data_IF_206146087541
#
_entry.id   IF_206146087541
#
_cell.length_a   1.000
_cell.length_b   1.000
_cell.length_c   1.000
_cell.angle_alpha   90.00
_cell.angle_beta   90.00
_cell.angle_gamma   90.00
#
_symmetry.space_group_name_H-M   'P 1'
#
loop_
_entity.id
_entity.type
_entity.pdbx_description
1 polymer ?
#
# COMPACT_ATOMS: atom_id res chain seq x y z
N UNK A 1 -47.21 26.83 7.94
CA UNK A 1 -47.06 25.63 8.46
C UNK A 1 -45.78 24.97 8.36
N UNK A 2 -44.66 24.70 9.78
CA UNK A 2 -43.72 24.56 9.41
C UNK A 2 -43.20 22.75 10.30
N UNK A 3 -42.75 21.99 9.36
CA UNK A 3 -42.50 20.79 10.11
C UNK A 3 -41.25 20.82 10.45
N UNK A 4 -41.00 20.69 11.89
CA UNK A 4 -39.78 20.30 12.63
C UNK A 4 -39.63 18.73 12.28
N UNK A 5 -38.17 18.38 11.71
CA UNK A 5 -37.67 17.82 11.83
C UNK A 5 -37.08 16.98 12.95
N UNK A 6 -37.63 15.99 13.68
CA UNK A 6 -36.85 15.63 14.79
C UNK A 6 -35.87 14.50 14.06
N UNK A 7 -34.88 15.16 14.54
CA UNK A 7 -33.61 14.19 14.62
C UNK A 7 -34.14 13.33 16.05
N UNK A 8 -33.94 11.92 15.81
CA UNK A 8 -34.19 10.74 16.35
C UNK A 8 -32.39 10.38 16.54
N UNK A 9 -31.86 11.13 17.63
CA UNK A 9 -30.89 10.65 17.87
C UNK A 9 -30.67 8.95 18.88
N UNK A 10 -30.82 8.06 17.83
CA UNK A 10 -30.69 6.42 18.50
C UNK A 10 -29.69 6.30 19.47
N UNK A 11 -29.64 6.05 20.98
CA UNK A 11 -28.79 5.57 21.29
C UNK A 11 -29.08 4.32 21.80
N UNK A 12 -28.38 3.47 21.35
CA UNK A 12 -28.40 1.82 21.55
C UNK A 12 -27.68 1.37 22.85
N UNK A 13 -28.57 1.14 23.51
CA UNK A 13 -27.94 0.53 25.13
C UNK A 13 -26.80 -0.36 24.46
N UNK A 14 -25.71 -0.07 25.25
CA UNK A 14 -24.46 -0.51 25.42
C UNK A 14 -24.77 -1.70 26.78
N UNK A 15 -24.78 -3.09 26.30
CA UNK A 15 -24.75 -4.29 27.58
C UNK A 15 -22.57 -4.48 27.66
N UNK A 16 -22.37 -3.59 29.02
CA UNK A 16 -21.80 -3.46 29.54
C UNK A 16 -21.69 -5.27 30.43
N UNK A 17 -20.77 -5.95 29.94
CA UNK A 17 -20.07 -7.50 30.50
C UNK A 17 -18.88 -6.35 31.66
N UNK A 18 -19.45 -6.98 32.57
CA UNK A 18 -18.18 -6.38 33.77
C UNK A 18 -16.80 -7.14 33.53
N UNK A 19 -16.03 -6.14 32.64
CA UNK A 19 -14.38 -6.55 32.82
C UNK A 19 -13.65 -6.28 33.91
N UNK A 20 -12.42 -6.95 34.00
CA UNK A 20 -11.56 -6.82 34.63
C UNK A 20 -10.93 -5.51 34.32
N UNK A 21 -10.42 -4.74 34.97
CA UNK A 21 -9.94 -3.31 34.98
C UNK A 21 -9.20 -2.92 34.14
N UNK A 22 -8.73 -3.95 33.32
CA UNK A 22 -7.27 -3.45 32.15
C UNK A 22 -8.08 -3.97 30.61
N UNK A 23 -8.76 -4.57 30.55
CA UNK A 23 -9.76 -4.70 29.29
C UNK A 23 -11.32 -4.10 28.57
N UNK A 24 -11.34 -3.65 27.61
CA UNK A 24 -12.56 -3.73 26.67
C UNK A 24 -12.66 -3.83 25.71
N UNK A 25 -14.05 -5.09 25.77
CA UNK A 25 -14.87 -5.69 24.86
C UNK A 25 -16.02 -4.86 24.46
N UNK A 26 -16.14 -4.40 22.89
CA UNK A 26 -17.31 -3.96 22.14
C UNK A 26 -17.63 -4.89 20.92
N UNK A 27 -18.93 -5.18 21.10
CA UNK A 27 -19.53 -5.67 19.69
C UNK A 27 -20.79 -5.11 19.35
N UNK A 28 -20.79 -4.70 18.07
CA UNK A 28 -22.14 -3.74 17.72
C UNK A 28 -22.62 -4.10 16.11
N UNK A 29 -23.69 -4.31 15.93
CA UNK A 29 -24.29 -4.69 14.57
C UNK A 29 -24.65 -3.28 14.51
N UNK A 30 -24.15 -2.22 13.55
CA UNK A 30 -25.44 -1.32 12.92
C UNK A 30 -25.56 -1.73 11.23
N UNK A 31 -26.80 -0.99 11.11
CA UNK A 31 -27.49 -1.20 10.01
C UNK A 31 -27.07 -0.08 9.48
N UNK A 32 -26.77 -0.71 7.66
CA UNK A 32 -26.28 0.71 7.05
C UNK A 32 -27.12 -0.36 5.23
N UNK A 33 -26.65 0.79 4.47
CA UNK A 33 -27.32 0.19 3.02
C UNK A 33 -25.72 0.66 2.24
N UNK A 34 -25.48 -0.60 1.11
CA UNK A 34 -24.03 -0.37 0.78
C UNK A 34 -24.11 0.67 -0.46
N UNK A 35 -22.78 1.26 -0.92
CA UNK A 35 -22.08 2.36 -0.95
C UNK A 35 -22.54 3.93 0.19
N UNK A 36 -22.35 3.15 1.47
CA UNK A 36 -21.57 4.15 2.62
C UNK A 36 -20.62 3.95 2.72
N UNK A 37 -20.33 4.96 3.84
CA UNK A 37 -18.13 4.90 4.53
C UNK A 37 -18.38 4.77 5.85
N UNK A 38 -17.33 3.64 6.09
CA UNK A 38 -16.82 3.57 7.24
C UNK A 38 -15.74 4.41 7.50
N UNK A 39 -15.44 5.11 8.63
CA UNK A 39 -14.59 5.89 9.28
C UNK A 39 -13.90 4.96 10.34
N UNK A 40 -12.64 5.07 10.80
CA UNK A 40 -11.97 4.31 12.11
C UNK A 40 -10.69 5.31 12.09
N UNK A 41 -10.84 5.70 13.26
CA UNK A 41 -10.16 6.95 13.88
C UNK A 41 -9.42 6.22 14.98
N UNK A 42 -8.34 5.73 15.39
CA UNK A 42 -8.02 5.25 16.75
C UNK A 42 -6.04 5.46 16.89
N UNK A 43 -6.34 6.05 18.35
CA UNK A 43 -4.80 6.26 18.58
C UNK A 43 -3.95 5.42 18.44
N UNK A 44 -4.32 3.74 18.76
CA UNK A 44 -3.43 2.39 18.32
C UNK A 44 -4.29 0.89 18.28
N UNK A 45 -3.66 0.37 17.38
CA UNK A 45 -4.35 -1.08 17.74
C UNK A 45 -4.44 -1.27 16.08
N UNK A 46 -4.81 -3.06 16.19
CA UNK A 46 -4.94 -3.12 14.41
C UNK A 46 -6.77 -3.42 14.05
N UNK A 47 -6.30 -1.97 12.96
CA UNK A 47 -7.57 -2.15 11.94
C UNK A 47 -8.04 -3.58 11.18
N UNK A 48 -8.92 -4.35 10.85
CA UNK A 48 -8.92 -5.70 9.86
C UNK A 48 -10.44 -5.36 9.65
N UNK A 49 -10.67 -5.03 8.02
CA UNK A 49 -11.99 -4.93 7.11
C UNK A 49 -12.28 -5.75 6.12
N UNK A 50 -13.04 -6.53 6.20
CA UNK A 50 -13.55 -7.79 5.30
C UNK A 50 -15.13 -7.05 4.82
N UNK A 51 -15.42 -7.96 3.75
CA UNK A 51 -16.98 -8.10 3.52
C UNK A 51 -17.49 -8.62 4.33
N UNK A 52 -18.95 -8.30 4.40
CA UNK A 52 -19.74 -9.24 5.62
C UNK A 52 -21.10 -8.73 4.74
N UNK A 53 -22.07 -9.38 5.55
CA UNK A 53 -23.39 -9.22 4.98
C UNK A 53 -23.71 -7.90 4.66
N UNK A 54 -24.58 -7.64 3.52
CA UNK A 54 -25.32 -6.14 2.94
C UNK A 54 -26.32 -6.20 3.88
N UNK A 55 -26.26 -4.85 3.97
CA UNK A 55 -27.18 -4.30 4.58
C UNK A 55 -26.99 -4.19 6.34
N UNK A 56 -25.47 -3.75 6.64
CA UNK A 56 -25.17 -3.76 8.23
C UNK A 56 -23.72 -3.88 8.09
N UNK A 57 -22.95 -3.10 9.11
CA UNK A 57 -21.32 -3.64 9.64
C UNK A 57 -21.92 -4.05 10.96
N UNK A 58 -20.56 -5.18 11.15
CA UNK A 58 -20.04 -5.69 12.16
C UNK A 58 -19.13 -5.36 13.04
N UNK A 59 -18.98 -4.66 14.01
CA UNK A 59 -17.66 -4.48 14.72
C UNK A 59 -17.66 -5.35 16.16
N UNK A 60 -16.45 -5.73 15.95
CA UNK A 60 -15.66 -6.11 17.38
C UNK A 60 -14.70 -5.21 17.69
N UNK A 61 -14.46 -4.88 18.33
CA UNK A 61 -13.45 -4.11 19.16
C UNK A 61 -12.66 -5.08 20.36
N UNK A 62 -11.51 -5.24 20.72
CA UNK A 62 -10.60 -5.68 21.97
C UNK A 62 -9.84 -4.56 22.49
N UNK A 63 -9.77 -4.03 23.58
CA UNK A 63 -8.84 -3.26 23.94
C UNK A 63 -8.19 -3.99 25.60
N UNK A 64 -6.75 -4.08 25.53
CA UNK A 64 -6.09 -4.37 26.66
C UNK A 64 -5.22 -3.21 26.62
N UNK A 65 -5.07 -2.17 28.33
CA UNK A 65 -3.56 -2.07 28.88
C UNK A 65 -3.34 -2.55 29.85
N UNK A 66 -1.78 -2.65 30.26
CA UNK A 66 -1.33 -2.84 31.86
C UNK A 66 0.26 -1.40 31.82
N UNK A 67 -0.93 -0.85 32.39
CA UNK A 67 0.61 0.28 33.12
C UNK A 67 1.00 -0.18 34.73
N UNK A 68 -0.05 -1.31 35.14
CA UNK A 68 0.67 -1.87 36.82
C UNK A 68 -0.10 -1.44 37.45
N UNK A 69 -0.80 -0.40 37.22
CA UNK A 69 -2.31 0.48 37.89
C UNK A 69 -3.47 0.95 37.56
N UNK A 70 -3.90 0.20 38.32
CA UNK A 70 -5.96 -0.06 37.65
C UNK A 70 -6.32 0.99 37.59
N UNK A 71 -6.09 1.81 38.68
CA UNK A 71 -6.68 3.38 38.53
C UNK A 71 -6.35 4.21 37.21
N UNK A 72 -4.88 4.10 36.98
CA UNK A 72 -4.66 4.51 35.72
C UNK A 72 -4.99 4.37 33.91
N UNK A 73 -5.92 2.52 34.14
CA UNK A 73 -6.16 1.79 33.23
C UNK A 73 -7.22 2.56 33.21
N UNK A 74 -8.39 2.20 34.20
CA UNK A 74 -9.36 3.02 34.23
C UNK A 74 -9.45 4.22 33.50
N UNK A 75 -8.86 5.22 33.88
CA UNK A 75 -8.88 6.65 33.21
C UNK A 75 -8.44 6.40 32.30
N UNK A 76 -7.48 5.44 31.70
CA UNK A 76 -7.02 5.64 30.21
C UNK A 76 -8.29 5.25 29.22
N UNK A 77 -9.17 4.49 29.89
CA UNK A 77 -10.56 4.12 28.96
C UNK A 77 -11.59 5.01 28.69
N UNK A 78 -11.64 5.44 29.89
CA UNK A 78 -12.64 6.85 30.03
C UNK A 78 -12.21 8.11 29.86
N UNK A 79 -10.62 8.14 29.18
CA UNK A 79 -10.44 9.49 28.18
C UNK A 79 -10.07 9.21 26.69
N UNK A 80 -10.23 7.77 26.24
CA UNK A 80 -10.02 7.39 25.06
C UNK A 80 -11.57 6.55 24.96
N UNK A 81 -12.69 6.72 25.28
CA UNK A 81 -13.65 5.84 25.07
C UNK A 81 -13.81 5.20 23.37
N UNK A 82 -13.85 4.22 23.33
CA UNK A 82 -14.67 3.43 21.90
C UNK A 82 -16.25 4.05 21.57
N UNK A 83 -16.07 4.85 20.76
CA UNK A 83 -17.47 5.74 20.46
C UNK A 83 -17.73 5.34 19.20
N UNK A 84 -19.07 5.18 18.72
CA UNK A 84 -19.57 4.31 17.64
C UNK A 84 -20.52 5.43 17.19
N UNK A 85 -20.70 6.36 15.76
CA UNK A 85 -21.75 7.13 15.42
C UNK A 85 -22.09 7.05 14.43
N UNK A 86 -22.74 7.14 14.24
CA UNK A 86 -24.09 6.86 12.65
C UNK A 86 -24.88 8.63 12.31
N UNK A 87 -24.27 8.92 10.98
CA UNK A 87 -24.88 9.56 10.47
C UNK A 87 -25.20 9.64 9.33
N UNK A 88 -26.68 9.40 8.67
CA UNK A 88 -27.24 8.33 7.26
C UNK A 88 -26.69 7.43 6.96
N UNK A 89 -26.06 7.14 6.33
CA UNK A 89 -25.02 6.56 5.65
C UNK A 89 -23.44 5.97 5.88
N UNK A 90 -23.00 6.90 6.50
CA UNK A 90 -21.70 7.61 7.14
C UNK A 90 -21.60 6.82 8.93
N UNK A 91 -20.75 5.59 9.06
CA UNK A 91 -20.47 5.63 9.51
C UNK A 91 -18.69 5.55 10.69
N UNK A 92 -19.08 6.06 11.67
CA UNK A 92 -17.43 6.41 12.47
C UNK A 92 -17.13 5.61 13.86
N UNK A 93 -16.10 5.33 13.86
CA UNK A 93 -15.64 4.24 14.90
C UNK A 93 -14.42 5.43 15.54
N UNK A 94 -14.42 5.47 16.62
CA UNK A 94 -13.01 6.68 17.22
C UNK A 94 -12.95 5.98 18.17
N UNK A 95 -11.37 5.84 18.60
CA UNK A 95 -11.24 5.59 20.28
C UNK A 95 -10.05 6.37 20.12
N UNK A 96 -9.99 7.80 20.17
CA UNK A 96 -8.75 8.49 20.24
C UNK A 96 -8.65 9.56 21.82
N UNK A 97 -7.64 9.25 22.88
CA UNK A 97 -7.27 10.54 23.54
C UNK A 97 -7.56 11.58 23.44
N UNK A 98 -8.66 12.60 24.34
CA UNK A 98 -8.17 14.41 24.34
C UNK A 98 -7.28 14.56 24.71
N UNK A 99 -6.84 15.65 23.27
CA UNK A 99 -5.15 16.62 23.76
C UNK A 99 -4.73 17.14 25.04
N UNK A 100 -5.64 16.93 25.91
CA UNK A 100 -5.48 17.21 27.56
C UNK A 100 -4.65 15.99 28.25
N UNK A 101 -3.95 14.85 27.78
CA UNK A 101 -3.21 14.21 28.06
C UNK A 101 -2.41 13.78 27.74
N UNK A 102 -1.12 14.56 27.27
CA UNK A 102 -0.21 14.70 26.73
C UNK A 102 1.22 14.65 27.68
N UNK A 103 1.08 14.55 28.79
CA UNK A 103 1.92 14.34 29.87
C UNK A 103 2.65 12.93 30.41
N UNK A 104 1.68 12.59 30.11
CA UNK A 104 2.33 10.81 30.20
C UNK A 104 3.05 9.85 30.06
N UNK A 105 4.10 9.65 31.05
CA UNK A 105 5.13 8.84 30.38
C UNK A 105 4.79 7.52 30.98
N UNK A 106 4.92 6.34 29.45
CA UNK A 106 4.61 5.02 29.56
C UNK A 106 5.41 4.44 29.58
N UNK A 107 6.53 4.30 30.69
CA UNK A 107 7.43 3.87 30.63
C UNK A 107 7.29 2.17 30.09
N UNK A 108 6.83 1.18 30.94
CA UNK A 108 7.01 -0.08 30.48
C UNK A 108 5.56 -0.55 30.15
N UNK A 109 5.01 0.07 29.62
CA UNK A 109 3.00 0.08 29.43
C UNK A 109 3.04 -0.82 28.33
N UNK A 110 1.92 -2.24 28.45
CA UNK A 110 1.16 -2.73 27.20
C UNK A 110 0.12 -2.18 26.94
N UNK A 111 0.02 -1.75 25.29
CA UNK A 111 -1.52 -1.53 24.75
C UNK A 111 -1.49 -2.80 23.78
N UNK A 112 -2.37 -2.97 23.64
CA UNK A 112 -3.20 -3.86 23.11
C UNK A 112 -4.39 -3.93 22.48
N UNK A 113 -4.81 -3.34 21.22
CA UNK A 113 -6.16 -3.23 20.82
C UNK A 113 -6.32 -4.04 19.50
N UNK A 114 -7.76 -4.34 18.89
CA UNK A 114 -7.93 -5.05 17.34
C UNK A 114 -9.11 -4.36 17.46
N UNK A 115 -9.51 -4.26 16.02
CA UNK A 115 -10.89 -3.26 15.32
C UNK A 115 -10.69 -4.36 14.28
N UNK A 116 -11.93 -5.58 14.67
CA UNK A 116 -12.36 -6.40 12.95
C UNK A 116 -13.67 -5.84 13.17
N UNK A 117 -14.01 -5.14 11.69
CA UNK A 117 -14.82 -4.86 11.01
C UNK A 117 -15.36 -5.65 9.88
N UNK A 118 -16.47 -5.82 9.75
CA UNK A 118 -17.27 -6.92 8.06
C UNK A 118 -18.40 -5.20 7.83
N UNK A 119 -18.00 -4.96 6.31
CA UNK A 119 -18.80 -4.35 5.63
C UNK A 119 -19.53 -4.62 4.80
N UNK A 120 -20.76 -4.17 4.12
CA UNK A 120 -21.02 -4.30 2.70
C UNK A 120 -19.89 -4.46 2.05
N UNK A 121 -19.83 -5.43 0.95
CA UNK A 121 -18.83 -4.91 -0.20
C UNK A 121 -18.86 -4.14 -0.88
N UNK A 122 -19.52 -3.16 -1.08
CA UNK A 122 -19.15 -1.73 -1.85
C UNK A 122 -19.14 -0.69 -0.60
N UNK A 123 -18.42 -0.10 -0.14
CA UNK A 123 -18.79 0.12 0.80
C UNK A 123 -16.81 1.39 0.77
N UNK A 124 -17.24 2.76 0.97
CA UNK A 124 -15.53 3.04 1.26
C UNK A 124 -15.23 3.14 2.42
N UNK A 125 -14.03 3.63 2.74
CA UNK A 125 -12.95 3.25 3.80
C UNK A 125 -12.23 4.09 4.19
N UNK A 126 -12.13 4.92 5.38
CA UNK A 126 -11.29 5.28 5.72
C UNK A 126 -10.66 5.24 7.41
N UNK A 127 -9.59 4.76 7.17
CA UNK A 127 -8.76 3.75 8.40
C UNK A 127 -7.75 4.52 9.05
N UNK A 128 -7.45 4.92 9.95
CA UNK A 128 -6.24 5.51 10.74
C UNK A 128 -6.60 5.12 11.94
N UNK A 129 -5.09 4.94 12.01
CA UNK A 129 -3.72 4.19 13.57
C UNK A 129 -3.21 5.13 13.42
N UNK A 130 -2.49 5.14 15.02
CA UNK A 130 -1.07 5.41 14.91
C UNK A 130 0.28 4.62 14.67
N UNK A 131 -0.43 3.34 15.49
CA UNK A 131 0.90 2.15 15.84
C UNK A 131 0.28 0.89 15.48
N UNK A 132 -1.01 0.75 15.15
CA UNK A 132 -1.31 -0.82 14.26
C UNK A 132 -1.19 -0.48 12.88
N UNK A 133 -1.53 -2.67 12.77
CA UNK A 133 -1.43 -2.78 11.61
C UNK A 133 -2.88 -2.47 10.44
N UNK A 134 -3.11 -2.41 8.96
CA UNK A 134 -4.25 -1.82 8.87
C UNK A 134 -4.34 -3.44 7.67
N UNK A 135 -5.32 -3.88 7.95
CA UNK A 135 -6.09 -4.89 6.40
C UNK A 135 -7.05 -4.35 6.24
N UNK A 136 -7.29 -4.49 5.02
CA UNK A 136 -8.73 -4.52 4.10
C UNK A 136 -8.67 -5.70 2.93
N UNK A 137 -9.63 -6.46 3.02
CA UNK A 137 -10.23 -7.76 1.95
C UNK A 137 -11.39 -7.60 1.31
N UNK A 138 -11.41 -7.58 -0.11
CA UNK A 138 -12.60 -7.97 -0.49
C UNK A 138 -14.01 -6.70 -0.64
N UNK A 139 -13.32 -5.57 -1.31
CA UNK A 139 -14.01 -4.52 -0.73
C UNK A 139 -13.66 -3.70 -1.62
N UNK A 140 -15.36 -2.91 -2.37
CA UNK A 140 -15.27 -2.42 -3.60
C UNK A 140 -15.80 -0.57 -2.86
N UNK A 141 -15.32 0.41 -3.24
CA UNK A 141 -14.86 1.63 -2.85
C UNK A 141 -13.41 2.65 -3.10
N UNK A 142 -13.71 3.39 -2.29
CA UNK A 142 -12.39 4.24 -2.12
C UNK A 142 -11.90 4.44 -0.58
N UNK A 143 -10.67 3.15 -0.91
CA UNK A 143 -10.52 3.31 0.38
C UNK A 143 -9.04 3.95 0.78
N UNK A 144 -9.10 4.77 2.01
CA UNK A 144 -8.07 5.54 2.12
C UNK A 144 -7.35 4.59 3.81
N UNK A 145 -6.13 4.54 4.04
CA UNK A 145 -5.45 3.87 4.84
C UNK A 145 -3.92 4.82 4.97
N UNK A 146 -3.84 4.95 6.83
CA UNK A 146 -3.25 5.47 7.23
C UNK A 146 -2.78 5.34 9.03
N UNK A 147 -1.32 4.78 8.61
CA UNK A 147 -0.52 4.60 10.06
C UNK A 147 0.38 5.04 10.12
N UNK A 148 1.10 5.27 11.44
CA UNK A 148 2.64 5.63 11.69
C UNK A 148 3.31 4.36 11.49
N UNK A 149 3.35 3.43 11.83
CA UNK A 149 4.45 1.87 12.24
C UNK A 149 4.10 0.94 11.98
N UNK A 150 2.68 0.70 11.49
CA UNK A 150 2.68 -0.22 11.09
C UNK A 150 2.56 -0.46 9.53
N UNK A 151 2.03 -1.92 8.99
CA UNK A 151 2.12 -2.80 7.95
C UNK A 151 0.38 -2.42 7.25
N UNK A 152 0.39 -2.09 6.43
CA UNK A 152 -0.47 -2.05 5.63
C UNK A 152 -0.92 -3.22 4.38
N UNK A 153 -1.52 -3.73 4.53
CA UNK A 153 -2.03 -4.89 3.40
C UNK A 153 -3.71 -4.90 3.20
N UNK A 154 -3.17 -5.36 1.71
CA UNK A 154 -4.83 -5.19 1.09
C UNK A 154 -5.06 -6.76 0.09
N UNK A 155 -5.93 -7.04 -0.17
CA UNK A 155 -6.37 -7.97 -1.24
C UNK A 155 -7.72 -7.65 -1.71
N UNK A 156 -7.75 -8.04 -2.71
CA UNK A 156 -8.72 -8.24 -3.69
C UNK A 156 -9.85 -6.80 -3.50
N UNK A 157 -9.04 -6.27 -4.12
CA UNK A 157 -10.00 -4.61 -3.68
C UNK A 157 -10.61 -3.93 -5.10
N UNK A 158 -11.44 -3.50 -5.07
CA UNK A 158 -12.22 -2.51 -5.95
C UNK A 158 -12.32 -0.85 -6.38
N UNK A 159 -11.99 -0.04 -7.08
CA UNK A 159 -12.19 1.38 -6.64
C UNK A 159 -11.32 2.15 -6.79
N UNK A 160 -10.41 2.93 -5.83
CA UNK A 160 -9.39 3.52 -5.17
C UNK A 160 -8.48 3.15 -4.10
N UNK A 161 -7.39 2.96 -4.28
CA UNK A 161 -6.87 2.70 -3.16
C UNK A 161 -5.19 4.09 -2.98
N UNK A 162 -5.85 4.72 -1.84
CA UNK A 162 -4.58 5.23 -1.14
C UNK A 162 -3.96 5.03 0.30
N UNK A 163 -2.68 4.55 0.28
CA UNK A 163 -2.34 3.99 1.76
C UNK A 163 -0.79 4.55 1.66
N UNK A 164 -0.63 4.94 3.16
CA UNK A 164 0.53 5.02 3.39
C UNK A 164 0.77 5.19 5.23
N UNK A 165 2.07 4.72 5.18
CA UNK A 165 2.50 4.20 6.88
C UNK A 165 4.28 5.35 6.65
N UNK A 166 4.66 5.02 8.04
CA UNK A 166 5.91 5.96 7.93
C UNK A 166 6.93 5.08 7.93
N UNK A 167 6.46 3.77 9.03
CA UNK A 167 7.70 2.76 9.14
C UNK A 167 7.57 1.04 8.69
N UNK A 168 6.04 0.78 8.78
CA UNK A 168 5.32 -0.48 7.84
C UNK A 168 5.95 -0.79 6.48
N UNK A 169 6.02 -2.15 6.38
CA UNK A 169 5.58 -2.23 4.90
C UNK A 169 3.74 -2.11 4.41
N UNK A 170 4.38 -1.86 2.99
CA UNK A 170 2.87 -2.25 2.05
C UNK A 170 3.03 -3.35 1.31
N UNK A 171 1.96 -4.47 1.80
CA UNK A 171 1.31 -5.53 0.76
C UNK A 171 0.18 -5.20 -0.22
N UNK A 172 -0.35 -5.20 -1.49
CA UNK A 172 -0.89 -5.30 -2.20
C UNK A 172 -1.33 -6.16 -3.03
N UNK A 173 -2.41 -7.43 -2.84
CA UNK A 173 -3.03 -8.31 -3.91
C UNK A 173 -3.91 -8.07 -4.66
N UNK A 174 -3.85 -8.51 -5.89
CA UNK A 174 -5.44 -8.85 -6.53
C UNK A 174 -6.14 -7.44 -6.69
N UNK A 175 -5.87 -6.24 -6.51
CA UNK A 175 -6.33 -4.64 -6.62
C UNK A 175 -6.77 -4.58 -8.30
N UNK A 176 -8.00 -4.32 -8.54
CA UNK A 176 -8.66 -3.98 -9.73
C UNK A 176 -8.53 -2.37 -9.37
N UNK A 177 -7.59 -1.65 -9.05
CA UNK A 177 -8.01 -0.10 -8.65
C UNK A 177 -6.49 0.90 -9.15
N UNK A 178 -6.66 1.95 -9.67
CA UNK A 178 -5.36 3.04 -9.78
C UNK A 178 -5.18 3.10 -7.94
N UNK A 179 -4.17 2.69 -7.82
CA UNK A 179 -3.22 2.61 -6.34
C UNK A 179 -1.99 3.55 -5.94
N UNK A 180 -2.29 4.39 -5.49
CA UNK A 180 -1.45 5.09 -4.16
C UNK A 180 -0.59 4.69 -3.32
N UNK A 181 0.51 4.25 -3.23
CA UNK A 181 1.05 3.73 -1.85
C UNK A 181 2.22 4.78 -1.72
N UNK A 182 2.51 4.70 -0.45
CA UNK A 182 3.82 5.43 0.73
C UNK A 182 3.99 4.61 1.84
N UNK A 183 5.27 4.90 1.64
CA UNK A 183 6.16 4.44 3.00
C UNK A 183 7.80 5.18 3.36
N UNK A 184 7.92 5.59 4.48
CA UNK A 184 9.13 5.48 4.55
C UNK A 184 10.11 4.75 4.81
N UNK A 185 9.74 4.05 5.49
CA UNK A 185 11.15 2.72 5.80
C UNK A 185 10.69 1.65 5.03
N UNK A 186 9.46 1.24 4.95
CA UNK A 186 8.68 -0.32 4.90
C UNK A 186 9.13 -0.84 3.08
N UNK A 187 9.38 -1.54 3.07
CA UNK A 187 8.83 -2.50 1.64
C UNK A 187 7.92 -2.34 1.13
N UNK A 188 7.66 -2.61 -0.37
CA UNK A 188 6.41 -2.37 -1.15
C UNK A 188 5.98 -3.56 -2.12
N UNK A 189 5.18 -4.06 -1.96
CA UNK A 189 4.92 -5.63 -2.92
C UNK A 189 3.58 -5.56 -3.29
N UNK A 190 3.75 -5.95 -4.42
CA UNK A 190 2.72 -5.05 -5.22
C UNK A 190 2.37 -6.79 -6.37
N UNK A 191 1.39 -7.37 -6.19
CA UNK A 191 0.75 -8.81 -7.05
C UNK A 191 -0.14 -8.70 -7.71
N UNK A 192 -0.05 -9.08 -8.76
CA UNK A 192 -1.88 -9.38 -9.85
C UNK A 192 -2.44 -8.05 -10.06
N UNK A 193 -1.96 -6.86 -10.09
CA UNK A 193 -2.83 -5.54 -10.01
C UNK A 193 -3.18 -4.88 -11.31
N UNK A 194 -4.43 -4.49 -11.27
CA UNK A 194 -4.59 -3.70 -12.60
C UNK A 194 -5.07 -2.61 -12.36
N UNK A 195 -4.61 -1.21 -13.39
CA UNK A 195 -4.66 0.43 -13.25
C UNK A 195 -3.26 0.85 -13.01
N UNK A 196 -3.66 2.07 -12.62
CA UNK A 196 -2.12 3.25 -12.82
C UNK A 196 -1.57 2.67 -11.26
N UNK A 197 -0.45 2.72 -11.24
CA UNK A 197 0.05 2.33 -9.89
C UNK A 197 1.22 2.99 -9.52
N UNK A 198 1.21 3.78 -8.53
CA UNK A 198 2.61 4.75 -7.90
C UNK A 198 2.43 4.71 -6.82
N UNK A 199 4.01 3.94 -6.39
CA UNK A 199 4.66 3.59 -4.99
C UNK A 199 6.29 3.77 -4.90
N UNK A 200 6.09 4.70 -4.01
CA UNK A 200 7.06 5.39 -3.60
C UNK A 200 7.50 5.04 -1.59
N UNK A 201 8.96 5.06 -2.04
CA UNK A 201 9.28 4.77 -0.02
C UNK A 201 11.02 5.63 -0.03
N UNK A 202 11.18 5.35 0.91
CA UNK A 202 12.68 6.22 0.79
C UNK A 202 13.73 5.25 1.11
N UNK A 203 13.72 3.85 2.13
CA UNK A 203 14.12 2.94 2.37
C UNK A 203 14.23 1.78 2.27
N UNK A 204 13.33 1.26 1.39
CA UNK A 204 12.42 -0.33 1.21
C UNK A 204 12.78 -0.70 -0.22
N UNK A 205 12.96 -1.68 -0.37
CA UNK A 205 12.74 -2.02 -1.92
C UNK A 205 11.16 -1.67 -2.49
N UNK A 206 10.85 -1.90 -3.85
CA UNK A 206 9.77 -1.90 -4.72
C UNK A 206 9.78 -3.51 -5.38
N UNK A 207 8.92 -4.02 -4.96
CA UNK A 207 8.73 -5.29 -5.37
C UNK A 207 6.48 -5.41 -6.62
N UNK A 208 7.18 -5.30 -7.58
CA UNK A 208 5.85 -5.77 -8.76
C UNK A 208 5.97 -6.45 -9.53
N UNK A 209 5.17 -7.53 -9.30
CA UNK A 209 4.86 -8.53 -9.96
C UNK A 209 3.34 -8.75 -10.84
N UNK A 210 3.40 -9.09 -11.81
CA UNK A 210 2.10 -8.82 -12.72
C UNK A 210 1.12 -8.16 -12.51
N UNK A 211 1.72 -6.96 -13.16
CA UNK A 211 1.14 -5.22 -13.74
C UNK A 211 -0.20 -5.28 -14.88
N UNK A 212 -0.99 -4.93 -14.45
CA UNK A 212 -1.65 -4.27 -15.84
C UNK A 212 -1.77 -2.91 -15.90
N UNK A 213 -1.36 -2.19 -16.17
CA UNK A 213 -1.53 -0.27 -16.26
C UNK A 213 -0.07 0.17 -16.33
N UNK A 214 0.02 1.51 -16.27
CA UNK A 214 1.25 1.97 -16.22
C UNK A 214 1.99 1.91 -14.64
N UNK A 215 2.88 1.97 -14.47
CA UNK A 215 3.77 2.29 -12.73
C UNK A 215 4.83 3.24 -13.24
N UNK A 216 4.59 3.85 -11.82
CA UNK A 216 5.95 5.14 -11.48
C UNK A 216 6.19 4.84 -10.39
N UNK A 217 7.35 4.06 -9.98
CA UNK A 217 8.18 3.54 -8.94
C UNK A 217 9.31 4.44 -8.46
N UNK A 218 9.24 5.03 -7.30
CA UNK A 218 10.30 5.79 -6.59
C UNK A 218 10.58 4.96 -5.24
N UNK A 219 11.79 4.64 -5.25
CA UNK A 219 13.13 4.72 -3.87
C UNK A 219 13.89 5.55 -3.40
N UNK A 220 14.42 5.65 -2.52
CA UNK A 220 16.00 6.18 -2.39
C UNK A 220 16.89 5.16 -2.53
N UNK A 221 17.14 4.21 -1.40
CA UNK A 221 17.71 3.35 -0.63
C UNK A 221 17.39 1.93 -1.67
N UNK A 222 16.61 1.62 -1.66
CA UNK A 222 16.05 -0.24 -1.70
C UNK A 222 16.60 -0.31 -3.42
N UNK A 223 15.92 -1.64 -3.68
CA UNK A 223 16.20 -2.29 -5.58
C UNK A 223 14.72 -2.36 -5.87
N UNK A 224 14.78 -2.25 -7.19
CA UNK A 224 13.29 -2.12 -7.87
C UNK A 224 13.42 -3.59 -8.37
N UNK A 225 13.00 -4.51 -8.11
CA UNK A 225 12.37 -5.81 -8.66
C UNK A 225 10.92 -5.63 -9.44
N UNK A 226 11.39 -6.33 -10.67
CA UNK A 226 9.71 -5.52 -11.83
C UNK A 226 9.98 -6.52 -12.43
N UNK A 227 8.53 -7.65 -12.50
CA UNK A 227 8.08 -8.39 -13.49
C UNK A 227 6.51 -8.36 -13.83
N UNK A 228 6.70 -8.65 -15.76
CA UNK A 228 5.45 -8.63 -15.79
C UNK A 228 4.47 -7.72 -15.94
N UNK A 229 5.26 -6.48 -16.46
CA UNK A 229 4.38 -4.77 -16.28
C UNK A 229 4.09 -4.68 -17.57
N UNK A 230 2.45 -4.96 -17.62
CA UNK A 230 2.16 -4.10 -19.33
C UNK A 230 1.14 -2.93 -19.26
N UNK A 231 2.20 -2.09 -19.56
CA UNK A 231 2.05 -0.03 -19.50
C UNK A 231 3.52 0.35 -19.87
N UNK A 232 2.97 1.39 -19.46
CA UNK A 232 4.24 2.39 -19.70
C UNK A 232 5.09 2.32 -17.97
N UNK A 233 6.29 2.49 -18.10
CA UNK A 233 6.82 2.08 -16.58
C UNK A 233 8.41 3.03 -16.49
N UNK A 234 7.91 3.32 -15.17
CA UNK A 234 9.23 4.37 -14.87
C UNK A 234 9.56 4.36 -13.11
N UNK A 235 10.82 3.69 -13.65
CA UNK A 235 11.11 3.42 -12.36
C UNK A 235 12.79 3.86 -11.97
N UNK A 236 12.57 4.46 -10.37
CA UNK A 236 13.74 5.71 -10.14
C UNK A 236 13.78 4.99 -8.57
N UNK A 237 15.63 4.76 -8.58
CA UNK A 237 16.12 4.65 -7.18
C UNK A 237 17.65 5.38 -7.87
N UNK A 238 17.97 5.82 -5.94
CA UNK A 238 19.34 6.69 -5.83
C UNK A 238 20.20 5.62 -5.82
N UNK A 239 20.21 4.43 -4.62
CA UNK A 239 21.11 3.28 -4.73
C UNK A 239 20.79 1.85 -4.89
N UNK A 240 19.66 1.59 -5.11
CA UNK A 240 19.65 0.43 -5.44
C UNK A 240 19.66 0.10 -6.93
N UNK A 241 20.09 -1.18 -7.12
CA UNK A 241 19.62 -1.83 -8.60
C UNK A 241 18.18 -1.96 -8.87
N UNK A 242 17.94 -1.71 -10.28
CA UNK A 242 16.87 -2.26 -11.24
C UNK A 242 17.27 -3.34 -11.61
N UNK A 243 16.06 -4.56 -11.40
CA UNK A 243 16.16 -5.69 -12.32
C UNK A 243 14.12 -5.79 -12.99
N UNK A 244 14.50 -5.79 -14.20
CA UNK A 244 13.47 -5.95 -14.87
C UNK A 244 13.24 -7.17 -15.93
N UNK A 245 11.90 -7.76 -15.81
CA UNK A 245 11.93 -8.67 -16.84
C UNK A 245 10.53 -8.49 -17.04
N UNK A 246 10.58 -8.40 -18.31
CA UNK A 246 9.10 -8.60 -19.45
C UNK A 246 8.81 -9.56 -20.42
N UNK A 247 8.47 -10.81 -20.06
CA UNK A 247 8.07 -12.17 -20.40
C UNK A 247 7.62 -12.34 -21.66
N UNK A 248 6.79 -11.28 -22.21
CA UNK A 248 5.54 -11.12 -22.91
C UNK A 248 5.98 -9.65 -23.95
N UNK A 249 4.45 -9.58 -24.52
CA UNK A 249 4.30 -7.76 -25.14
C UNK A 249 5.14 -7.24 -23.98
N UNK A 250 5.82 -6.38 -25.01
CA UNK A 250 6.42 -4.93 -24.44
C UNK A 250 5.65 -3.93 -24.77
N UNK A 251 4.09 -3.55 -23.89
CA UNK A 251 2.93 -2.86 -23.88
C UNK A 251 3.20 -1.47 -23.99
N UNK A 252 4.25 -0.76 -23.03
CA UNK A 252 4.61 0.63 -22.84
C UNK A 252 5.84 1.13 -23.48
N UNK A 253 6.22 2.38 -23.14
CA UNK A 253 7.70 2.66 -22.73
C UNK A 253 8.33 2.43 -21.57
N UNK A 254 9.47 2.48 -21.37
CA UNK A 254 10.04 2.45 -20.21
C UNK A 254 11.14 3.10 -19.70
N UNK A 255 11.17 4.08 -18.75
CA UNK A 255 12.29 4.87 -18.14
C UNK A 255 12.64 4.18 -16.86
N UNK A 256 14.01 3.75 -16.79
CA UNK A 256 15.04 2.94 -15.55
C UNK A 256 16.28 4.02 -15.42
N UNK A 257 15.44 4.61 -13.94
CA UNK A 257 17.01 5.52 -13.47
C UNK A 257 17.50 4.75 -11.91
N UNK A 258 18.97 5.28 -12.25
CA UNK A 258 19.47 4.96 -10.93
C UNK A 258 20.55 5.91 -10.53
N UNK A 259 21.12 5.87 -9.41
CA UNK A 259 22.78 6.69 -9.29
C UNK A 259 23.55 5.92 -8.97
N UNK A 260 23.32 5.06 -8.30
CA UNK A 260 24.20 4.09 -7.62
C UNK A 260 24.02 2.70 -7.87
N UNK A 261 23.73 2.26 -8.74
CA UNK A 261 23.33 0.55 -8.53
C UNK A 261 23.31 -0.04 -10.27
N UNK A 262 22.93 -1.38 -10.83
CA UNK A 262 22.95 -1.80 -11.38
C UNK A 262 21.74 -2.44 -12.44
N UNK A 263 21.29 -1.67 -13.87
CA UNK A 263 20.20 -1.81 -14.42
C UNK A 263 20.38 -2.98 -15.08
N UNK A 264 19.41 -4.22 -14.73
CA UNK A 264 18.99 -5.39 -15.54
C UNK A 264 17.80 -5.42 -16.41
N UNK A 265 17.75 -5.51 -17.38
CA UNK A 265 16.32 -5.65 -18.16
C UNK A 265 16.73 -6.74 -19.03
N UNK A 266 15.67 -7.76 -19.20
CA UNK A 266 15.41 -8.93 -19.62
C UNK A 266 14.12 -8.70 -20.46
N UNK A 267 13.80 -9.04 -21.84
CA UNK A 267 12.93 -8.62 -22.90
C UNK A 267 12.60 -9.71 -23.68
N UNK A 268 11.80 -10.09 -24.37
CA UNK A 268 11.93 -10.77 -25.81
C UNK A 268 12.71 -10.53 -26.78
N UNK A 269 13.40 -11.44 -27.58
CA UNK A 269 13.59 -11.13 -28.69
C UNK A 269 13.28 -10.69 -29.89
N UNK A 270 11.96 -11.02 -29.98
CA UNK A 270 10.99 -10.59 -30.96
C UNK A 270 10.40 -8.97 -30.18
N UNK A 271 10.97 -8.67 -29.26
CA UNK A 271 10.18 -7.05 -29.11
C UNK A 271 10.77 -6.27 -29.73
N UNK A 272 9.97 -4.93 -30.17
CA UNK A 272 10.10 -3.82 -30.84
C UNK A 272 10.47 -2.51 -30.27
N UNK A 273 11.67 -2.75 -30.05
CA UNK A 273 12.17 -1.68 -28.98
C UNK A 273 13.25 -0.32 -29.75
N UNK A 274 13.30 0.44 -28.97
CA UNK A 274 14.11 1.51 -29.27
C UNK A 274 14.86 2.33 -28.01
N UNK A 275 16.47 1.27 -28.08
CA UNK A 275 16.62 1.38 -26.77
C UNK A 275 17.82 2.47 -26.62
N UNK A 276 17.92 3.33 -25.61
CA UNK A 276 18.88 4.32 -25.56
C UNK A 276 19.67 3.84 -23.61
N UNK A 277 20.68 3.38 -23.93
CA UNK A 277 20.98 3.15 -22.38
C UNK A 277 22.28 3.82 -21.89
N UNK A 278 22.32 4.27 -21.22
CA UNK A 278 23.91 5.40 -20.66
C UNK A 278 24.34 4.85 -19.00
N UNK A 279 25.87 4.69 -19.09
CA UNK A 279 25.89 4.59 -17.86
C UNK A 279 27.38 5.61 -18.09
N UNK A 280 27.81 6.52 -16.83
CA UNK A 280 29.07 7.65 -16.55
C UNK A 280 30.27 6.55 -15.91
N UNK A 281 30.21 5.52 -14.81
CA UNK A 281 30.95 4.51 -14.31
C UNK A 281 30.23 3.43 -14.84
N UNK A 282 30.64 2.54 -15.18
CA UNK A 282 30.55 1.16 -15.81
C UNK A 282 30.93 0.28 -17.16
N UNK A 283 29.87 0.09 -17.70
CA UNK A 283 30.09 -0.28 -18.94
C UNK A 283 28.19 -0.95 -18.86
N UNK A 284 27.71 -0.84 -20.47
CA UNK A 284 26.54 -1.30 -21.10
C UNK A 284 26.73 -2.42 -21.76
N UNK A 285 25.98 -3.90 -21.48
CA UNK A 285 26.13 -5.15 -22.02
C UNK A 285 24.94 -5.55 -22.77
N UNK A 286 24.97 -5.59 -24.19
CA UNK A 286 24.08 -6.21 -24.55
C UNK A 286 23.81 -7.71 -25.13
N UNK A 287 23.04 -8.71 -24.56
CA UNK A 287 22.95 -10.01 -25.31
C UNK A 287 22.07 -9.84 -26.63
N UNK A 288 21.25 -9.14 -26.74
CA UNK A 288 20.21 -8.57 -27.59
C UNK A 288 20.77 -8.60 -29.15
N UNK A 289 19.99 -8.92 -30.54
CA UNK A 289 20.53 -8.63 -31.42
C UNK A 289 20.49 -7.50 -32.00
N UNK A 290 21.01 -6.55 -31.46
CA UNK A 290 20.14 -5.06 -31.77
C UNK A 290 21.12 -4.48 -33.23
N UNK A 291 20.69 -3.54 -33.69
CA UNK A 291 20.50 -2.79 -35.06
C UNK A 291 21.75 -1.23 -33.93
N UNK A 292 22.52 -1.18 -34.20
CA UNK A 292 23.36 -0.22 -33.22
C UNK A 292 23.76 0.93 -34.29
N UNK A 293 23.10 2.29 -33.51
CA UNK A 293 23.21 3.28 -34.25
C UNK A 293 24.79 3.70 -33.58
N UNK A 294 24.93 3.89 -32.30
CA UNK A 294 25.98 4.34 -31.79
C UNK A 294 26.46 2.87 -30.59
N UNK A 295 27.63 2.32 -30.58
CA UNK A 295 28.08 1.50 -29.80
C UNK A 295 29.49 1.89 -29.35
N UNK A 296 28.92 1.92 -28.06
CA UNK A 296 30.26 2.24 -26.95
C UNK A 296 29.75 1.67 -25.64
N UNK A 297 31.24 1.83 -24.70
CA UNK A 297 31.37 0.93 -23.53
C UNK A 297 30.29 1.62 -22.79
N UNK A 298 29.94 2.99 -22.67
CA UNK A 298 29.44 3.91 -21.87
C UNK A 298 28.08 3.86 -22.55
N UNK A 299 27.60 4.26 -23.16
CA UNK A 299 26.36 4.78 -24.14
C UNK A 299 26.28 3.56 -25.30
N UNK A 300 25.02 2.78 -25.79
CA UNK A 300 24.36 2.19 -26.22
C UNK A 300 23.16 2.73 -26.70
N UNK A 301 23.09 3.26 -28.09
CA UNK A 301 21.70 3.23 -29.14
C UNK A 301 21.53 2.23 -30.10
N UNK A 302 20.33 1.45 -30.23
CA UNK A 302 20.11 0.72 -30.98
C UNK A 302 18.30 0.40 -30.93
N UNK A 303 18.23 -0.52 -31.86
CA UNK A 303 17.14 -0.94 -32.00
C UNK A 303 17.34 -2.72 -32.16
N UNK A 304 15.76 -2.89 -31.84
CA UNK A 304 15.57 -4.10 -31.45
C UNK A 304 14.44 -4.31 -32.43
N UNK A 305 14.85 -5.51 -33.68
CA UNK A 305 13.32 -5.75 -34.35
C UNK A 305 12.93 -4.37 -35.49
N UNK A 306 13.37 -3.27 -35.45
CA UNK A 306 13.43 -2.21 -36.30
C UNK A 306 12.92 -1.34 -35.50
N UNK A 307 12.83 -1.40 -34.69
CA UNK A 307 12.34 -0.33 -33.18
C UNK A 307 11.08 -0.28 -32.65
N UNK A 308 10.34 0.65 -31.73
CA UNK A 308 9.08 0.71 -31.62
C UNK A 308 9.20 1.06 -30.09
N UNK A 309 8.44 0.61 -28.89
CA UNK A 309 8.92 0.96 -27.52
C UNK A 309 10.09 1.87 -27.14
N UNK A 310 9.86 3.06 -26.50
CA UNK A 310 11.23 3.24 -26.00
C UNK A 310 11.60 2.97 -24.82
N UNK A 311 12.94 2.81 -24.96
CA UNK A 311 13.30 2.18 -23.79
C UNK A 311 14.50 3.23 -23.05
N UNK A 312 14.67 3.89 -22.25
CA UNK A 312 15.70 4.76 -21.63
C UNK A 312 15.77 3.99 -20.35
N UNK A 313 17.23 3.82 -20.02
CA UNK A 313 18.37 3.17 -18.85
C UNK A 313 19.84 4.19 -18.58
N UNK A 314 19.54 4.63 -17.06
CA UNK A 314 20.45 5.83 -16.97
C UNK A 314 21.15 5.17 -15.44
N UNK A 315 22.31 5.34 -15.56
CA UNK A 315 22.66 4.67 -14.21
C UNK A 315 23.98 5.83 -14.14
N UNK A 316 24.51 6.22 -12.74
CA UNK A 316 25.51 7.53 -12.70
C UNK A 316 26.87 6.31 -12.85
N UNK A 317 26.46 5.74 -11.22
CA UNK A 317 27.60 4.35 -10.99
C UNK A 317 27.21 2.78 -11.06
N UNK A 318 27.41 2.18 -11.96
CA UNK A 318 26.85 0.59 -12.30
C UNK A 318 26.73 0.67 -13.41
N UNK A 319 26.56 -0.59 -14.06
CA UNK A 319 26.65 -1.53 -15.34
C UNK A 319 24.89 -1.31 -15.81
N UNK A 320 24.71 -1.42 -16.98
CA UNK A 320 23.35 -1.45 -17.47
C UNK A 320 23.31 -3.41 -18.33
N UNK A 321 22.69 -3.78 -18.30
CA UNK A 321 22.87 -5.27 -19.03
C UNK A 321 21.40 -5.47 -19.78
N UNK A 322 21.69 -5.63 -20.87
CA UNK A 322 20.16 -6.47 -21.47
C UNK A 322 20.11 -7.38 -21.85
N UNK A 323 19.32 -8.69 -21.31
CA UNK A 323 19.38 -9.88 -21.55
C UNK A 323 17.77 -10.21 -22.20
N UNK A 324 18.54 -11.52 -23.13
CA UNK A 324 16.64 -12.18 -23.51
C UNK A 324 16.10 -12.54 -22.12
N UNK A 325 14.67 -12.52 -22.24
CA UNK A 325 13.73 -13.49 -21.27
C UNK A 325 13.79 -15.15 -21.77
N UNK A 326 14.84 -15.26 -22.54
CA UNK A 326 14.82 -17.02 -22.55
C UNK A 326 16.30 -17.35 -21.81
N UNK A 327 16.97 -16.83 -21.76
CA UNK A 327 18.24 -16.71 -21.24
C UNK A 327 18.12 -17.25 -19.55
N UNK A 328 17.01 -16.13 -19.01
CA UNK A 328 17.10 -16.16 -17.62
C UNK A 328 15.83 -18.05 -17.80
N UNK A 329 15.43 -17.87 -18.17
CA UNK A 329 14.50 -19.73 -18.09
C UNK A 329 15.67 -20.86 -17.85
N UNK A 330 17.09 -20.40 -18.57
CA UNK A 330 17.83 -21.67 -18.73
C UNK A 330 18.68 -21.50 -17.35
N UNK A 331 18.77 -20.39 -16.70
CA UNK A 331 19.43 -20.10 -15.12
C UNK A 331 18.82 -20.46 -13.99
N UNK A 332 17.38 -20.95 -13.83
CA UNK A 332 16.88 -21.43 -12.63
C UNK A 332 16.60 -23.05 -13.38
#
# INVERSE_FOLDING_TARGET
>A
MFTTLRNTLFVLLISLSASVASEENLSQQIEVTPGGRLIVDVDFGTIQVGAGADGRIALEAHRRVEFGDEIKEKEYFAAAPITVTKEGNVVTVRARRNESWTNWNFGHSRMDASYTLHVPKKFDLDLRTSGGDIAAVDVSGNLKAHTSGGKLEFADLEGTLTANTSGGSIKVEGCRCPTEIKTSGGDISVVNGTGVLHAQTSGGRIEVHNLSGDADLETSGGNLILEKIRGKLVGKTAGGSIHTSIPGEVAGDMQLRTSAGNIELAVPENAALDIDARTNVGRVISELPLTTSESGHKHLRGKLNGGGKSVVLETSAGSITLKSTSSQLAER
#
